data_IF_090901614849
#
_entry.id   IF_090901614849
#
_cell.length_a   1.000
_cell.length_b   1.000
_cell.length_c   1.000
_cell.angle_alpha   90.00
_cell.angle_beta   90.00
_cell.angle_gamma   90.00
#
_symmetry.space_group_name_H-M   'P 1'
#
loop_
_entity.id
_entity.type
_entity.pdbx_description
1 polymer ?
#
# COMPACT_ATOMS: atom_id res chain seq x y z
N UNK A 1 -36.47 -22.44 18.94
CA UNK A 1 -34.90 -22.56 18.24
C UNK A 1 -34.42 -23.31 17.70
N UNK A 2 -34.25 -22.86 16.34
CA UNK A 2 -33.78 -23.77 15.85
C UNK A 2 -32.53 -23.17 15.33
N UNK A 3 -30.99 -24.08 15.59
CA UNK A 3 -29.71 -23.43 15.74
C UNK A 3 -29.34 -24.11 14.41
N UNK A 4 -28.77 -22.68 13.74
CA UNK A 4 -28.57 -22.67 13.09
C UNK A 4 -27.34 -23.47 12.69
N UNK A 5 -27.14 -24.52 12.59
CA UNK A 5 -26.13 -25.99 12.26
C UNK A 5 -25.57 -25.58 10.99
N UNK A 6 -24.65 -24.64 10.83
CA UNK A 6 -23.41 -24.31 9.35
C UNK A 6 -23.40 -25.79 9.18
N UNK A 7 -23.57 -26.02 7.95
CA UNK A 7 -23.21 -27.33 6.93
C UNK A 7 -21.23 -27.74 7.36
N UNK A 8 -20.57 -28.72 7.67
CA UNK A 8 -19.24 -28.32 7.30
C UNK A 8 -18.78 -28.29 6.36
N UNK A 9 -18.22 -27.04 6.08
CA UNK A 9 -17.01 -27.18 4.48
C UNK A 9 -16.80 -28.16 3.98
N UNK A 10 -17.36 -28.12 2.63
CA UNK A 10 -17.00 -29.78 1.99
C UNK A 10 -15.26 -29.50 1.53
N UNK A 11 -15.05 -31.29 1.47
CA UNK A 11 -13.92 -31.25 0.93
C UNK A 11 -12.73 -30.20 -0.12
N UNK A 12 -13.57 -29.88 -1.18
CA UNK A 12 -13.21 -28.53 -2.37
C UNK A 12 -13.46 -27.49 -1.31
N UNK A 13 -14.42 -27.21 -0.60
CA UNK A 13 -14.51 -25.86 0.23
C UNK A 13 -12.68 -25.72 0.98
N UNK A 14 -12.88 -26.64 1.68
CA UNK A 14 -11.48 -26.40 2.43
C UNK A 14 -10.38 -26.01 1.68
N UNK A 15 -10.02 -27.27 0.69
CA UNK A 15 -9.56 -27.20 -0.39
C UNK A 15 -8.96 -25.41 -1.04
N UNK A 16 -9.92 -24.55 -1.35
CA UNK A 16 -10.32 -23.65 -2.12
C UNK A 16 -9.89 -22.60 -1.45
N UNK A 17 -10.20 -22.90 -0.18
CA UNK A 17 -9.94 -22.05 1.10
C UNK A 17 -8.73 -21.80 1.25
N UNK A 18 -8.20 -23.11 1.38
CA UNK A 18 -6.13 -22.71 1.65
C UNK A 18 -5.33 -22.35 0.29
N UNK A 19 -6.13 -22.85 -0.71
CA UNK A 19 -5.32 -21.97 -1.78
C UNK A 19 -5.64 -20.74 -2.01
N UNK A 20 -6.88 -19.85 -1.56
CA UNK A 20 -7.01 -18.67 -1.49
C UNK A 20 -5.80 -18.02 -0.52
N UNK A 21 -6.03 -18.74 0.53
CA UNK A 21 -4.78 -18.38 1.77
C UNK A 21 -3.34 -18.21 1.28
N UNK A 22 -2.98 -19.54 1.03
CA UNK A 22 -1.53 -19.29 0.79
C UNK A 22 -1.28 -18.12 -0.68
N UNK A 23 -2.26 -18.27 -1.58
CA UNK A 23 -2.31 -16.82 -2.33
C UNK A 23 -2.24 -15.48 -1.45
N UNK A 24 -2.88 -15.73 -0.72
CA UNK A 24 -3.23 -13.96 0.20
C UNK A 24 -2.12 -13.83 1.06
N UNK A 25 -1.36 -15.03 1.71
CA UNK A 25 0.34 -14.57 2.29
C UNK A 25 0.98 -14.33 1.64
N UNK A 26 1.48 -15.25 0.06
CA UNK A 26 2.58 -14.50 -1.46
C UNK A 26 1.94 -13.23 -1.66
N UNK A 27 1.07 -12.45 -1.64
CA UNK A 27 0.58 -11.50 -1.87
C UNK A 27 1.05 -10.34 -0.83
N UNK A 28 1.05 -10.97 0.66
CA UNK A 28 1.17 -10.21 1.42
C UNK A 28 2.75 -9.66 1.70
N UNK A 29 3.64 -10.85 1.41
CA UNK A 29 4.95 -10.79 1.03
C UNK A 29 5.76 -10.54 0.14
N UNK A 30 4.68 -10.20 -1.21
CA UNK A 30 5.69 -9.18 -1.96
C UNK A 30 4.75 -7.58 -1.77
N UNK A 31 3.90 -7.48 -1.15
CA UNK A 31 3.62 -5.79 -0.66
C UNK A 31 4.34 -5.37 0.22
N UNK A 32 5.02 -6.85 1.64
CA UNK A 32 5.82 -6.01 2.49
C UNK A 32 7.30 -5.91 1.79
N UNK A 33 8.11 -6.79 0.84
CA UNK A 33 9.00 -6.59 -0.16
C UNK A 33 8.86 -4.85 -0.72
N UNK A 34 7.71 -4.70 -1.12
CA UNK A 34 7.44 -3.76 -2.27
C UNK A 34 7.50 -2.34 -1.27
N UNK A 35 7.35 -2.38 -0.05
CA UNK A 35 7.30 -1.38 1.09
C UNK A 35 8.86 -1.01 1.34
N UNK A 36 9.47 -2.51 1.88
CA UNK A 36 10.85 -2.55 1.96
C UNK A 36 11.97 -1.36 0.91
N UNK A 37 11.81 -2.13 -0.48
CA UNK A 37 12.15 -1.66 -1.21
C UNK A 37 11.89 0.04 -2.25
N UNK A 38 10.75 0.21 -1.35
CA UNK A 38 10.39 1.55 -1.44
C UNK A 38 11.54 2.66 -0.49
N UNK A 39 11.25 2.04 0.85
CA UNK A 39 11.90 3.00 1.86
C UNK A 39 13.42 2.78 1.66
N UNK A 40 14.39 1.43 1.11
CA UNK A 40 15.67 1.64 0.82
C UNK A 40 15.84 2.60 -0.12
N UNK A 41 15.12 2.59 -1.21
CA UNK A 41 15.11 3.73 -2.31
C UNK A 41 14.99 4.88 -2.08
N UNK A 42 14.38 5.39 -1.55
CA UNK A 42 14.10 6.82 -0.99
C UNK A 42 14.88 7.46 -0.06
N UNK A 43 15.45 6.38 0.97
CA UNK A 43 17.34 6.78 1.82
C UNK A 43 17.79 7.78 0.72
N UNK A 44 18.67 6.88 0.06
CA UNK A 44 19.29 7.63 -0.68
C UNK A 44 19.21 8.83 -1.59
N UNK A 45 17.80 8.87 -2.35
CA UNK A 45 17.24 9.75 -2.72
C UNK A 45 16.99 10.81 -1.85
N UNK A 46 16.50 10.84 -1.16
CA UNK A 46 16.63 12.05 0.06
C UNK A 46 17.55 12.53 0.45
N UNK A 47 18.71 12.20 0.54
CA UNK A 47 20.62 12.82 0.83
C UNK A 47 20.72 12.88 -0.44
N UNK A 48 20.19 12.66 -2.12
CA UNK A 48 20.84 13.09 -3.02
C UNK A 48 19.94 14.33 -3.67
N UNK A 49 19.02 14.87 -3.14
CA UNK A 49 18.05 15.60 -3.37
C UNK A 49 18.29 16.82 -2.65
N UNK A 50 18.68 16.44 -1.28
CA UNK A 50 19.33 17.54 -0.27
C UNK A 50 20.50 17.66 -0.76
N UNK A 51 21.66 16.99 -1.05
CA UNK A 51 22.79 17.59 -1.67
C UNK A 51 23.07 18.24 -2.44
N UNK A 52 21.87 17.80 -3.82
CA UNK A 52 21.53 18.68 -5.07
C UNK A 52 21.10 20.18 -4.81
N UNK A 53 20.31 20.55 -3.71
CA UNK A 53 19.35 21.56 -3.16
C UNK A 53 20.93 22.71 -2.56
N UNK A 54 21.76 21.69 -2.01
CA UNK A 54 22.61 22.43 -1.51
C UNK A 54 23.46 23.30 -2.33
N UNK A 55 24.38 22.19 -3.14
CA UNK A 55 25.29 22.55 -4.37
C UNK A 55 24.20 24.23 -4.93
N UNK A 56 22.73 23.93 -4.96
CA UNK A 56 22.08 25.23 -5.88
C UNK A 56 22.04 26.43 -5.03
N UNK A 57 22.59 26.65 -3.45
CA UNK A 57 22.63 27.57 -2.93
C UNK A 57 24.22 28.04 -3.02
N UNK A 58 25.30 27.63 -3.44
CA UNK A 58 26.68 27.68 -3.65
C UNK A 58 26.95 28.34 -5.11
N UNK A 59 27.52 29.22 -4.88
CA UNK A 59 28.25 29.90 -6.38
C UNK A 59 28.79 28.84 -7.65
N UNK A 60 27.94 28.65 -8.28
CA UNK A 60 28.67 27.88 -9.22
C UNK A 60 28.21 28.53 -11.13
N UNK A 61 28.58 27.99 -11.92
CA UNK A 61 29.08 28.29 -13.18
C UNK A 61 27.64 28.03 -13.73
N UNK A 62 26.81 28.93 -14.35
CA UNK A 62 25.83 28.49 -15.25
C UNK A 62 25.45 27.17 -15.79
N UNK A 63 26.73 26.61 -16.61
CA UNK A 63 26.80 25.07 -16.74
C UNK A 63 26.49 23.89 -15.47
N UNK A 64 27.21 24.39 -14.62
CA UNK A 64 27.24 23.76 -13.17
C UNK A 64 25.76 23.52 -12.84
N UNK A 65 25.37 25.17 -12.50
CA UNK A 65 23.83 25.07 -12.25
C UNK A 65 22.68 24.19 -12.75
N UNK A 66 23.01 24.17 -14.13
CA UNK A 66 22.01 23.55 -14.84
C UNK A 66 22.30 22.07 -14.92
N UNK A 67 23.34 21.40 -14.80
CA UNK A 67 23.70 20.11 -14.24
C UNK A 67 23.15 19.62 -12.92
N UNK A 68 23.51 20.52 -12.17
CA UNK A 68 22.46 20.21 -10.79
C UNK A 68 20.72 20.30 -10.83
N UNK A 69 20.50 21.28 -11.67
CA UNK A 69 19.11 21.38 -11.91
C UNK A 69 18.10 20.20 -12.18
N UNK A 70 19.16 19.63 -13.41
CA UNK A 70 19.31 18.26 -14.18
C UNK A 70 19.02 16.93 -12.92
N UNK A 71 20.14 17.04 -12.19
CA UNK A 71 20.37 16.25 -11.16
C UNK A 71 19.12 16.02 -10.27
N UNK A 72 18.63 17.32 -9.33
CA UNK A 72 17.60 17.11 -8.52
C UNK A 72 16.46 16.99 -9.36
N UNK A 73 16.04 17.05 -10.71
CA UNK A 73 14.91 17.23 -11.66
C UNK A 73 14.68 15.59 -11.72
N UNK A 74 15.88 14.59 -11.93
CA UNK A 74 15.92 13.05 -12.53
C UNK A 74 15.11 12.49 -11.03
N UNK A 75 16.31 13.17 -9.93
CA UNK A 75 16.01 12.61 -8.44
C UNK A 75 14.54 12.33 -8.02
N UNK A 76 14.17 13.60 -8.33
CA UNK A 76 12.56 13.80 -7.88
C UNK A 76 12.04 12.45 -8.83
N UNK A 77 11.63 12.65 -10.10
CA UNK A 77 11.06 11.99 -10.86
C UNK A 77 11.24 10.24 -10.58
N UNK A 78 12.65 10.23 -10.40
CA UNK A 78 12.95 8.65 -9.48
C UNK A 78 12.05 8.50 -8.34
N UNK A 79 11.89 9.53 -7.39
CA UNK A 79 11.27 9.24 -6.04
C UNK A 79 9.66 9.22 -6.54
N UNK A 80 9.24 9.76 -7.14
CA UNK A 80 7.93 9.70 -7.74
C UNK A 80 7.59 8.23 -8.24
N UNK A 81 8.39 7.70 -9.10
CA UNK A 81 8.43 6.35 -9.45
C UNK A 81 8.21 5.41 -9.02
N UNK A 82 9.06 5.58 -7.89
CA UNK A 82 9.61 4.55 -6.31
C UNK A 82 8.00 4.64 -5.53
N UNK A 83 7.42 6.22 -5.31
CA UNK A 83 6.11 5.98 -4.65
C UNK A 83 4.86 5.28 -5.16
N UNK A 84 4.78 5.11 -6.71
CA UNK A 84 4.02 4.50 -7.49
C UNK A 84 3.97 2.95 -6.95
N UNK A 85 4.52 2.40 -6.01
CA UNK A 85 5.20 1.35 -5.86
C UNK A 85 4.10 0.84 -3.90
N UNK A 86 3.20 2.03 -3.46
CA UNK A 86 2.80 1.86 -2.67
C UNK A 86 1.11 1.54 -2.79
N UNK A 87 1.06 1.72 -4.31
CA UNK A 87 -0.45 1.07 -5.20
C UNK A 87 -0.13 -0.85 -4.42
N UNK A 88 0.70 -1.02 -4.70
CA UNK A 88 0.95 -2.67 -4.09
C UNK A 88 0.53 -3.20 -2.80
N UNK A 89 -0.77 -2.85 -2.54
CA UNK A 89 -1.45 -3.76 -1.23
C UNK A 89 -2.07 -5.02 -1.32
N UNK A 90 -2.13 -5.21 -0.35
CA UNK A 90 -2.95 -6.90 -0.30
C UNK A 90 -3.99 -6.25 0.14
N UNK A 91 -5.41 -7.07 -0.50
CA UNK A 91 -6.60 -7.29 -0.12
C UNK A 91 -6.64 -7.33 1.20
N UNK A 92 -7.58 -6.73 1.74
CA UNK A 92 -7.66 -6.90 3.43
C UNK A 92 -8.96 -7.42 3.20
N UNK A 93 -8.97 -8.84 4.21
CA UNK A 93 -9.97 -9.51 4.21
C UNK A 93 -11.17 -9.34 4.29
N UNK A 94 -11.90 -9.43 3.59
CA UNK A 94 -13.19 -9.18 3.55
C UNK A 94 -13.68 -9.73 4.56
N UNK A 95 -14.01 -9.13 5.98
CA UNK A 95 -14.83 -9.97 7.21
C UNK A 95 -15.61 -10.50 6.33
N UNK A 96 -16.12 -12.28 6.55
CA UNK A 96 -17.23 -12.62 6.13
C UNK A 96 -17.94 -12.99 7.33
N UNK A 97 -18.43 -11.51 7.67
CA UNK A 97 -19.23 -11.27 8.74
C UNK A 97 -20.83 -12.07 8.14
N UNK A 98 -21.35 -12.68 9.00
CA UNK A 98 -22.76 -13.11 8.88
C UNK A 98 -24.00 -12.42 8.33
N UNK A 99 -24.91 -12.51 7.50
CA UNK A 99 -26.16 -11.59 7.46
C UNK A 99 -26.70 -11.73 8.49
N UNK A 100 -27.08 -10.01 9.26
CA UNK A 100 -27.86 -9.54 9.77
C UNK A 100 -27.73 -7.83 9.91
N UNK A 101 -28.19 -7.13 8.72
CA UNK A 101 -28.22 -6.17 8.90
C UNK A 101 -29.93 -5.86 8.78
N UNK A 102 -30.55 -5.76 10.10
CA UNK A 102 -31.86 -5.81 10.85
C UNK A 102 -31.79 -4.02 11.13
N UNK A 103 -31.40 -3.36 10.25
CA UNK A 103 -32.45 -1.71 10.96
C UNK A 103 -34.39 -1.53 10.03
N UNK A 104 -34.39 -2.32 11.85
CA UNK A 104 -35.50 -1.66 12.22
C UNK A 104 -35.45 0.29 12.70
N UNK A 105 -36.48 0.38 12.36
CA UNK A 105 -36.51 2.06 12.10
C UNK A 105 -36.80 2.57 13.51
N UNK A 106 -35.74 3.37 14.30
CA UNK A 106 -36.15 4.05 15.21
C UNK A 106 -37.32 4.82 15.02
N UNK A 107 -38.67 4.83 16.00
CA UNK A 107 -39.44 5.75 16.21
C UNK A 107 -39.19 6.87 17.21
N UNK A 108 -39.02 7.86 16.94
CA UNK A 108 -38.83 9.18 17.34
C UNK A 108 -39.62 9.59 18.46
N UNK A 109 -39.22 10.41 19.69
CA UNK A 109 -39.96 10.18 20.98
C UNK A 109 -40.95 11.34 21.03
N UNK A 110 -42.29 10.59 21.81
CA UNK A 110 -43.62 11.17 22.20
C UNK A 110 -42.76 12.91 23.04
N UNK A 111 -43.26 13.78 22.80
CA UNK A 111 -42.78 15.25 23.51
C UNK A 111 -44.09 14.53 24.39
#
# INVERSE_FOLDING_TARGET
MSENEARPPSPAEEQLSRVIGECEARLAEYAELAAHVRHEINNPLTGLIGQAQLLLREELSDTARRRVQTIEQLANRIRDTVASLREIQTPQPIPRGGGQHNDAPKEPPHH
#
